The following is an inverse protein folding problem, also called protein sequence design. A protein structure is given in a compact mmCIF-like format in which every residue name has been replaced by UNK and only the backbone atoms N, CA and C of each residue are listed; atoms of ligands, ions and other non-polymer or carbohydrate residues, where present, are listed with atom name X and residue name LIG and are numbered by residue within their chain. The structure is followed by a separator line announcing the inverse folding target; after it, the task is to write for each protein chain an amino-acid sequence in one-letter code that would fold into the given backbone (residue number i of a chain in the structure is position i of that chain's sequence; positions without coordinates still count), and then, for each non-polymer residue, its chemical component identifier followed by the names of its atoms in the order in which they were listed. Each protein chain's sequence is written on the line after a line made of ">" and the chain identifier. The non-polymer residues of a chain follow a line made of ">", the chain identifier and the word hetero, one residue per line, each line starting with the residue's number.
data_IF_746459914522
#
_entry.id   IF_746459914522
#
_cell.length_a   1.000
_cell.length_b   1.000
_cell.length_c   1.000
_cell.angle_alpha   90.00
_cell.angle_beta   90.00
_cell.angle_gamma   90.00
#
_symmetry.space_group_name_H-M   'P 1'
#
loop_
_entity.id
_entity.type
_entity.pdbx_description
1 polymer ?
#
# COMPACT_ATOMS: atom_id res chain seq x y z
N UNK A 1 15.80 5.11 -4.43
CA UNK A 1 14.76 5.14 -5.40
C UNK A 1 14.62 3.35 -5.55
N UNK A 2 15.46 2.81 -5.87
CA UNK A 2 14.71 0.68 -5.82
C UNK A 2 13.83 0.80 -5.29
N UNK A 3 13.99 0.98 -3.81
CA UNK A 3 12.88 0.74 -2.52
C UNK A 3 11.85 1.42 -2.98
N UNK A 4 12.13 2.35 -3.45
CA UNK A 4 10.53 3.47 -3.19
C UNK A 4 9.69 2.82 -4.72
N UNK A 5 10.21 2.66 -5.58
CA UNK A 5 9.85 2.03 -6.60
C UNK A 5 8.99 0.69 -6.34
N UNK A 6 9.83 0.06 -5.87
CA UNK A 6 9.41 -1.57 -5.32
C UNK A 6 8.04 -1.19 -4.49
N UNK A 7 8.26 -0.72 -3.22
CA UNK A 7 7.08 -0.16 -2.44
C UNK A 7 5.57 0.63 -3.15
N UNK A 8 5.69 1.37 -4.21
CA UNK A 8 4.81 1.65 -4.96
C UNK A 8 4.20 0.60 -5.60
N UNK A 9 4.97 0.06 -6.12
CA UNK A 9 4.58 -1.31 -6.81
C UNK A 9 3.64 -2.64 -5.62
N UNK A 10 4.10 -2.82 -4.90
CA UNK A 10 3.50 -3.80 -3.87
C UNK A 10 2.25 -2.36 -3.49
N UNK A 11 2.28 -1.31 -3.03
CA UNK A 11 0.70 -0.64 -2.98
C UNK A 11 0.05 -0.71 -3.87
N UNK A 12 0.38 -0.58 -5.36
CA UNK A 12 -0.90 -0.99 -6.36
C UNK A 12 -1.51 -2.76 -6.19
N UNK A 13 -0.44 -3.52 -5.88
CA UNK A 13 -0.79 -5.41 -5.26
C UNK A 13 -1.52 -5.18 -4.21
N UNK A 14 -1.42 -4.53 -3.13
CA UNK A 14 -1.95 -4.66 -2.06
C UNK A 14 -3.72 -3.93 -2.32
N UNK A 15 -4.33 -2.91 -3.37
CA UNK A 15 -4.96 -2.14 -3.36
C UNK A 15 -6.20 -2.91 -4.03
N UNK A 16 -5.40 -3.65 -4.96
CA UNK A 16 -6.10 -4.83 -6.03
C UNK A 16 -6.75 -5.85 -5.11
N UNK A 17 -5.40 -6.32 -3.91
CA UNK A 17 -5.90 -7.33 -3.30
C UNK A 17 -7.21 -7.12 -2.09
N UNK A 18 -7.46 -5.94 -1.60
CA UNK A 18 -8.38 -5.43 -1.17
C UNK A 18 -9.44 -5.58 -2.05
N UNK A 19 -9.52 -5.03 -3.42
CA UNK A 19 -10.73 -4.58 -3.90
C UNK A 19 -10.93 -6.28 -4.62
N UNK A 20 -10.20 -6.99 -4.39
CA UNK A 20 -10.52 -8.83 -4.50
C UNK A 20 -11.32 -9.08 -3.33
N UNK A 21 -10.95 -9.01 -2.68
CA UNK A 21 -11.65 -9.25 -1.50
C UNK A 21 -12.94 -8.61 -0.97
N UNK A 22 -13.02 -7.48 -1.13
CA UNK A 22 -14.40 -7.13 -1.74
C UNK A 22 -15.55 -7.42 -2.39
N UNK A 23 -14.49 -8.04 -3.62
CA UNK A 23 -15.37 -8.60 -4.60
C UNK A 23 -15.53 -9.68 -4.48
N UNK A 24 -15.33 -10.64 -3.66
CA UNK A 24 -15.41 -11.61 -3.20
C UNK A 24 -16.43 -12.40 -2.45
N UNK A 25 -16.93 -10.65 -1.54
CA UNK A 25 -17.37 -10.70 -0.23
C UNK A 25 -16.74 -11.48 0.86
N UNK A 26 -15.18 -11.75 0.91
CA UNK A 26 -14.64 -12.03 2.28
C UNK A 26 -14.13 -10.94 2.84
N UNK A 27 -15.20 -11.01 4.10
CA UNK A 27 -14.93 -9.81 4.67
C UNK A 27 -13.90 -9.62 5.48
N UNK A 28 -13.25 -10.76 6.35
CA UNK A 28 -12.18 -10.89 6.90
C UNK A 28 -10.99 -10.49 6.44
N UNK A 29 -10.89 -11.09 5.14
CA UNK A 29 -9.62 -10.24 4.48
C UNK A 29 -9.74 -8.84 3.70
N UNK A 30 -11.22 -8.59 3.80
CA UNK A 30 -11.06 -7.38 3.45
C UNK A 30 -11.14 -6.14 4.36
N UNK A 31 -10.99 -6.31 5.97
CA UNK A 31 -10.62 -5.87 6.91
C UNK A 31 -9.37 -5.65 6.96
N UNK A 32 -8.75 -6.59 6.78
CA UNK A 32 -7.17 -7.21 7.42
C UNK A 32 -6.34 -6.59 6.36
N UNK A 33 -7.04 -6.70 4.87
CA UNK A 33 -6.02 -6.40 4.19
C UNK A 33 -6.61 -4.72 3.92
N UNK A 34 -7.55 -4.45 4.05
CA UNK A 34 -7.47 -2.60 4.21
C UNK A 34 -6.54 -2.26 5.23
N UNK A 35 -6.73 -2.51 6.12
CA UNK A 35 -6.16 -1.95 7.07
C UNK A 35 -4.01 -2.21 7.43
N UNK A 36 -3.87 -3.05 6.26
CA UNK A 36 -2.41 -3.44 5.61
C UNK A 36 -2.07 -2.50 4.61
N UNK A 37 -3.00 -2.07 3.76
CA UNK A 37 -3.15 -1.24 2.70
C UNK A 37 -3.21 0.18 2.94
N UNK A 38 -3.60 0.74 3.94
CA UNK A 38 -3.73 1.68 4.54
C UNK A 38 -1.94 1.90 5.44
N UNK A 39 -1.82 1.33 6.07
CA UNK A 39 -0.41 1.64 6.63
C UNK A 39 0.97 1.29 5.22
N UNK A 40 0.99 0.72 4.65
CA UNK A 40 1.52 0.45 3.20
C UNK A 40 1.48 1.67 2.91
N UNK A 41 0.46 2.25 2.19
CA UNK A 41 0.02 3.43 1.53
C UNK A 41 0.77 4.71 2.75
N UNK A 42 0.67 4.88 3.59
CA UNK A 42 1.32 5.75 4.75
C UNK A 42 2.79 5.91 4.28
N UNK A 43 3.35 4.33 4.79
CA UNK A 43 4.55 4.45 4.51
C UNK A 43 5.14 4.50 2.95
N UNK A 44 4.68 4.15 2.16
CA UNK A 44 4.69 4.80 0.90
C UNK A 44 5.16 6.03 0.37
N UNK A 45 3.98 7.43 0.87
CA UNK A 45 4.23 8.30 0.89
C UNK A 45 4.91 8.64 1.76
N UNK A 46 5.07 8.64 2.76
CA UNK A 46 6.61 8.87 3.39
C UNK A 46 7.93 9.01 3.14
N UNK A 47 8.05 7.38 2.61
CA UNK A 47 9.29 6.75 1.36
C UNK A 47 9.12 8.11 0.24
N UNK A 48 7.65 8.48 -0.27
CA UNK A 48 7.73 9.28 -1.54
C UNK A 48 8.32 10.43 -1.09
N UNK A 49 7.94 10.73 -0.10
CA UNK A 49 8.34 12.56 0.02
C UNK A 49 9.60 12.40 0.97
N UNK A 50 10.25 11.71 1.40
CA UNK A 50 11.67 11.53 1.62
C UNK A 50 12.20 11.65 0.29
N UNK A 51 12.37 10.82 -0.63
CA UNK A 51 13.07 10.92 -1.98
C UNK A 51 12.52 12.07 -2.72
N UNK A 52 11.51 13.22 -2.76
CA UNK A 52 11.21 14.23 -3.84
C UNK A 52 11.46 15.27 -2.70
N UNK A 53 11.50 15.73 -1.21
CA UNK A 53 11.32 16.60 -0.38
C UNK A 53 12.68 16.39 0.01
N UNK A 54 13.60 15.21 0.60
CA UNK A 54 14.60 15.46 1.23
C UNK A 54 14.10 15.26 2.87
N UNK A 55 13.87 14.79 3.62
CA UNK A 55 13.72 14.55 5.15
C UNK A 55 15.23 13.90 5.68
N UNK A 56 16.12 13.43 4.69
CA UNK A 56 17.10 12.67 5.00
C UNK A 56 17.17 12.21 6.57
#
# INVERSE_FOLDING_TARGET
>A
MYMVVILVLMCILAVRGVLYNKRTQNKSGFIIGGIFTAGLIGVTLLALYDTFVGLQ
#
